data_IF_164272942333
#
_entry.id   IF_164272942333
#
_cell.length_a   1.000
_cell.length_b   1.000
_cell.length_c   1.000
_cell.angle_alpha   90.00
_cell.angle_beta   90.00
_cell.angle_gamma   90.00
#
_symmetry.space_group_name_H-M   'P 1'
#
loop_
_entity.id
_entity.type
_entity.pdbx_description
1 polymer ?
#
# COMPACT_ATOMS: atom_id res chain seq x y z
N UNK A 1 15.00 17.18 -20.69
CA UNK A 1 14.83 15.99 -21.93
C UNK A 1 13.91 16.12 -22.01
N UNK A 2 12.92 16.07 -23.10
CA UNK A 2 11.93 15.90 -23.71
C UNK A 2 11.17 14.76 -22.71
N UNK A 3 10.80 14.73 -21.88
CA UNK A 3 9.64 13.63 -21.19
C UNK A 3 8.81 13.08 -22.79
N UNK A 4 9.00 11.89 -23.04
CA UNK A 4 8.45 11.39 -23.76
C UNK A 4 7.12 11.43 -23.93
N UNK A 5 6.34 11.25 -24.92
CA UNK A 5 5.11 11.35 -24.98
C UNK A 5 4.79 9.97 -24.42
N UNK A 6 4.77 8.92 -24.59
CA UNK A 6 4.67 7.45 -23.76
C UNK A 6 4.92 7.61 -22.01
N UNK A 7 5.94 8.02 -21.83
CA UNK A 7 6.04 8.57 -20.40
C UNK A 7 4.82 9.43 -19.70
N UNK A 8 4.68 10.16 -20.23
CA UNK A 8 2.77 11.07 -20.06
C UNK A 8 1.94 10.29 -20.23
N UNK A 9 1.74 9.40 -21.31
CA UNK A 9 0.66 8.84 -21.36
C UNK A 9 0.67 6.99 -20.09
N UNK A 10 1.72 6.91 -19.82
CA UNK A 10 2.05 5.69 -18.98
C UNK A 10 2.23 6.25 -17.25
N UNK A 11 2.32 7.51 -17.08
CA UNK A 11 1.56 7.84 -15.66
C UNK A 11 0.22 8.18 -15.82
N UNK A 12 -0.30 9.17 -17.03
CA UNK A 12 -1.95 9.58 -16.76
C UNK A 12 -2.71 8.09 -16.79
N UNK A 13 -2.21 6.84 -17.36
CA UNK A 13 -2.68 5.29 -17.12
C UNK A 13 -2.60 4.95 -15.78
N UNK A 14 -1.04 4.84 -15.45
CA UNK A 14 -1.21 4.69 -14.32
C UNK A 14 -1.80 5.07 -12.82
N UNK A 15 -1.92 6.98 -13.15
CA UNK A 15 -3.23 7.60 -12.42
C UNK A 15 -4.16 7.04 -12.13
N UNK A 16 -5.01 7.07 -13.51
CA UNK A 16 -6.37 6.70 -13.58
C UNK A 16 -6.51 5.28 -13.09
N UNK A 17 -5.84 4.35 -13.33
CA UNK A 17 -5.43 2.93 -12.71
C UNK A 17 -6.14 2.90 -11.25
N UNK A 18 -4.86 3.73 -10.59
CA UNK A 18 -5.13 3.45 -9.29
C UNK A 18 -6.08 4.74 -8.66
N UNK A 19 -6.53 5.51 -9.25
CA UNK A 19 -7.79 6.17 -8.38
C UNK A 19 -9.03 5.59 -8.58
N UNK A 20 -9.34 4.79 -9.62
CA UNK A 20 -10.29 4.01 -10.15
C UNK A 20 -10.19 2.61 -8.92
N UNK A 21 -9.04 1.79 -8.80
CA UNK A 21 -9.07 1.15 -7.90
C UNK A 21 -9.43 1.16 -6.51
N UNK A 22 -8.47 2.58 -5.73
CA UNK A 22 -8.51 3.09 -4.70
C UNK A 22 -10.51 3.78 -4.26
N UNK A 23 -11.02 4.37 -5.64
CA UNK A 23 -12.19 4.67 -5.66
C UNK A 23 -13.44 3.79 -5.05
N UNK A 24 -12.92 2.95 -5.72
CA UNK A 24 -13.90 1.39 -5.84
C UNK A 24 -14.05 0.77 -4.32
N UNK A 25 -12.45 0.63 -4.39
CA UNK A 25 -12.57 -0.10 -2.92
C UNK A 25 -13.04 0.94 -1.80
N UNK A 26 -12.50 2.10 -1.50
CA UNK A 26 -13.70 2.92 -1.21
C UNK A 26 -15.18 3.13 -0.97
N UNK A 27 -15.49 3.26 -1.96
CA UNK A 27 -16.70 2.66 -2.22
C UNK A 27 -17.64 1.72 -2.34
N UNK A 28 -17.35 0.66 -1.85
CA UNK A 28 -17.44 -0.86 -1.33
C UNK A 28 -17.21 -0.79 0.05
N UNK A 29 -16.82 -0.28 0.64
CA UNK A 29 -15.90 -0.20 2.23
C UNK A 29 -17.15 0.64 2.34
N UNK A 30 -17.66 1.67 2.28
CA UNK A 30 -18.69 2.54 2.20
C UNK A 30 -19.96 1.56 2.01
N UNK A 31 -20.50 1.31 1.57
CA UNK A 31 -21.52 -0.02 1.31
C UNK A 31 -21.86 -0.90 2.16
N UNK A 32 -20.76 -1.47 2.62
CA UNK A 32 -20.64 -2.40 3.92
C UNK A 32 -19.85 -2.40 4.61
N UNK A 33 -20.11 -1.29 5.35
CA UNK A 33 -19.39 -0.01 6.55
C UNK A 33 -19.37 -1.84 7.54
N UNK A 34 -20.27 -2.42 8.11
CA UNK A 34 -20.55 -3.18 8.81
C UNK A 34 -19.63 -4.40 8.95
N UNK A 35 -19.60 -4.83 7.46
CA UNK A 35 -19.20 -6.14 7.22
C UNK A 35 -17.49 -5.53 6.94
N UNK A 36 -17.48 -4.56 7.12
CA UNK A 36 -15.86 -4.47 6.55
C UNK A 36 -14.65 -4.11 8.52
N UNK A 37 -16.01 -3.11 9.44
CA UNK A 37 -15.56 -2.85 10.59
C UNK A 37 -15.15 -4.92 11.39
N UNK A 38 -16.39 -5.41 11.10
CA UNK A 38 -15.69 -6.85 11.89
C UNK A 38 -14.36 -7.99 11.02
N UNK A 39 -14.39 -7.37 9.73
CA UNK A 39 -13.18 -8.11 8.84
C UNK A 39 -12.13 -7.63 9.66
N UNK A 40 -12.02 -5.85 9.47
CA UNK A 40 -10.69 -5.72 10.20
C UNK A 40 -10.70 -5.62 11.87
N UNK A 41 -11.72 -5.82 12.50
CA UNK A 41 -11.45 -6.66 14.06
C UNK A 41 -10.04 -7.96 13.83
N UNK A 42 -11.12 -8.51 12.63
CA UNK A 42 -10.37 -10.57 12.71
C UNK A 42 -8.93 -10.17 12.39
N UNK A 43 -8.27 -8.97 11.24
CA UNK A 43 -7.36 -8.60 10.71
C UNK A 43 -6.32 -8.00 11.83
N UNK A 44 -6.83 -7.17 12.63
CA UNK A 44 -5.76 -6.40 13.25
C UNK A 44 -5.47 -7.39 14.80
N UNK A 45 -4.46 -7.03 15.70
CA UNK A 45 -4.12 -7.54 16.73
C UNK A 45 -5.10 -7.44 17.53
N UNK A 46 -5.48 -7.91 18.91
CA UNK A 46 -6.56 -7.68 20.11
C UNK A 46 -5.99 -6.76 20.58
N UNK A 47 -4.52 -5.85 20.75
CA UNK A 47 -4.40 -4.64 21.68
C UNK A 47 -4.85 -3.42 20.64
N UNK A 48 -4.99 -3.29 19.30
CA UNK A 48 -5.27 -3.01 18.56
C UNK A 48 -6.26 -2.63 18.11
N UNK A 49 -7.87 -3.29 18.65
CA UNK A 49 -9.16 -3.56 18.42
C UNK A 49 -9.79 -2.29 18.47
N UNK A 50 -9.38 -1.25 19.90
CA UNK A 50 -10.09 -0.33 20.23
C UNK A 50 -9.94 0.91 18.68
N UNK A 51 -8.67 0.81 17.99
CA UNK A 51 -8.77 1.49 16.77
C UNK A 51 -9.73 1.38 15.98
N UNK A 52 -10.24 0.13 15.86
CA UNK A 52 -10.62 -0.58 15.02
C UNK A 52 -11.71 0.86 14.20
N UNK A 53 -12.74 0.70 15.11
CA UNK A 53 -14.20 1.57 14.67
C UNK A 53 -13.29 3.30 14.15
N UNK A 54 -12.62 3.66 14.53
CA UNK A 54 -12.40 5.25 13.75
C UNK A 54 -11.37 4.85 12.48
N UNK A 55 -10.02 3.80 12.82
CA UNK A 55 -9.73 3.29 11.52
C UNK A 55 -11.20 3.06 10.13
N UNK A 56 -11.57 2.09 10.85
CA UNK A 56 -12.41 1.67 9.54
C UNK A 56 -13.14 2.79 9.05
N UNK A 57 -13.82 4.27 9.68
CA UNK A 57 -14.16 4.93 9.53
C UNK A 57 -13.39 6.08 8.07
N UNK A 58 -12.15 6.38 8.41
CA UNK A 58 -10.99 6.89 8.18
C UNK A 58 -10.90 6.41 6.74
N UNK A 59 -10.75 5.09 6.69
CA UNK A 59 -9.62 4.60 5.13
C UNK A 59 -10.64 5.01 4.27
N UNK A 60 -12.39 4.63 3.99
CA UNK A 60 -12.50 4.24 2.89
C UNK A 60 -13.04 6.06 2.14
N UNK A 61 -12.76 7.19 3.01
CA UNK A 61 -12.85 8.72 2.94
C UNK A 61 -11.57 8.97 2.65
N UNK A 62 -10.11 8.49 2.98
CA UNK A 62 -8.73 8.28 2.38
C UNK A 62 -8.66 7.93 1.50
N UNK A 63 -9.34 6.07 0.90
CA UNK A 63 -9.28 6.00 0.22
C UNK A 63 -9.80 6.69 -1.45
N UNK A 64 -11.24 7.25 -1.11
CA UNK A 64 -11.97 8.33 -2.21
C UNK A 64 -11.50 9.44 -2.27
N UNK A 65 -10.83 10.18 -1.17
CA UNK A 65 -10.06 11.57 -1.36
C UNK A 65 -8.63 11.45 -1.85
N UNK A 66 -7.85 10.04 -1.89
CA UNK A 66 -6.69 10.07 -2.38
C UNK A 66 -7.31 9.88 -3.79
N UNK A 67 -8.06 8.82 -4.62
CA UNK A 67 -8.29 8.60 -5.58
C UNK A 67 -8.84 10.47 -6.46
N UNK A 68 -9.70 10.93 -5.77
CA UNK A 68 -9.92 12.50 -6.16
C UNK A 68 -8.69 13.91 -6.12
N UNK A 69 -7.60 13.41 -5.17
CA UNK A 69 -6.12 14.05 -4.93
C UNK A 69 -5.82 13.81 -6.41
N UNK A 70 -5.78 12.44 -6.64
CA UNK A 70 -5.12 12.09 -8.21
C UNK A 70 -5.63 12.54 -8.84
N UNK A 71 -6.91 12.52 -8.96
CA UNK A 71 -7.34 13.26 -10.42
C UNK A 71 -7.37 15.12 -10.46
N UNK A 72 -7.12 15.51 -9.86
CA UNK A 72 -6.88 17.15 -9.49
C UNK A 72 -5.89 17.45 -9.40
N UNK A 73 -5.32 19.05 -9.46
CA UNK A 73 -4.28 19.50 -9.00
C UNK A 73 -3.20 18.57 -7.50
N UNK A 74 -3.70 18.49 -7.24
CA UNK A 74 -3.59 17.64 -5.72
C UNK A 74 -2.30 16.20 -6.37
N UNK A 75 -2.18 16.15 -6.96
CA UNK A 75 -1.33 14.45 -7.41
C UNK A 75 0.02 14.02 -6.84
N UNK A 76 0.52 14.60 -6.30
CA UNK A 76 1.36 14.79 -5.56
C UNK A 76 0.94 13.85 -4.08
N UNK A 77 0.17 14.68 -3.56
CA UNK A 77 -0.47 14.58 -2.52
C UNK A 77 -1.20 12.97 -2.27
N UNK A 78 -2.19 12.74 -3.88
CA UNK A 78 -3.13 11.78 -3.95
C UNK A 78 -2.09 10.33 -3.88
N UNK A 79 -0.96 10.73 -4.74
CA UNK A 79 -0.08 9.39 -4.99
C UNK A 79 0.60 8.91 -3.38
N UNK A 80 1.59 10.15 -2.88
CA UNK A 80 1.88 9.70 -1.40
C UNK A 80 0.86 9.05 -0.57
N UNK A 81 -0.47 9.86 -0.53
CA UNK A 81 -1.44 8.96 0.11
C UNK A 81 -1.99 7.72 -0.31
N UNK A 82 -1.70 7.23 -1.26
CA UNK A 82 -1.93 5.86 -2.26
C UNK A 82 -1.07 4.71 -1.79
N UNK A 83 0.49 5.14 -1.93
CA UNK A 83 1.35 4.59 -1.52
C UNK A 83 1.71 4.35 0.03
N UNK A 84 0.93 5.04 0.93
CA UNK A 84 0.64 4.44 2.18
C UNK A 84 -0.56 3.96 2.36
N UNK A 85 -1.40 4.43 1.73
CA UNK A 85 -2.73 3.07 2.04
C UNK A 85 -1.98 1.54 1.61
N UNK A 86 -1.79 1.23 0.64
CA UNK A 86 -1.45 -0.18 -0.04
C UNK A 86 -0.40 -0.44 0.67
N UNK A 87 1.04 0.11 1.20
CA UNK A 87 1.67 -0.44 1.91
C UNK A 87 0.94 -0.95 3.46
N UNK A 88 -0.25 -0.18 3.87
CA UNK A 88 -0.43 -0.45 4.95
C UNK A 88 -1.57 -2.00 4.79
N UNK A 89 -2.23 -1.90 3.57
CA UNK A 89 -3.03 -3.09 2.86
C UNK A 89 -1.86 -4.23 3.10
N UNK A 90 -0.95 -3.72 2.27
CA UNK A 90 0.28 -5.06 1.58
C UNK A 90 0.32 -5.93 3.33
N UNK A 91 1.23 -5.25 3.94
CA UNK A 91 1.04 -5.70 5.16
C UNK A 91 0.13 -6.33 6.14
N UNK A 92 -0.65 -6.13 5.71
CA UNK A 92 -2.16 -6.51 6.87
C UNK A 92 -2.43 -7.75 6.15
N UNK A 93 -2.39 -7.92 4.43
CA UNK A 93 -3.13 -8.77 3.84
C UNK A 93 -1.78 -10.25 4.12
N UNK A 94 -0.42 -10.22 4.00
CA UNK A 94 0.87 -10.63 4.32
C UNK A 94 0.82 -10.88 5.67
N UNK A 95 0.62 -10.29 6.56
CA UNK A 95 0.39 -11.05 7.99
C UNK A 95 -0.55 -11.63 8.46
N UNK A 96 -1.95 -11.38 7.86
CA UNK A 96 -3.45 -12.20 7.63
C UNK A 96 -2.68 -13.57 6.57
N UNK A 97 -2.19 -14.06 5.83
CA UNK A 97 -1.62 -15.09 5.14
C UNK A 97 -0.52 -16.01 5.92
N UNK A 98 0.27 -15.44 6.47
CA UNK A 98 1.21 -15.98 7.53
C UNK A 98 0.71 -16.55 8.57
N UNK A 99 -0.56 -16.16 9.32
CA UNK A 99 -1.38 -16.33 10.47
C UNK A 99 -1.88 -17.33 9.98
N UNK A 100 -2.15 -17.68 8.76
CA UNK A 100 -3.36 -18.54 7.96
C UNK A 100 -4.53 -18.05 8.95
N UNK A 101 -4.90 -17.03 8.80
CA UNK A 101 -6.10 -16.16 9.86
C UNK A 101 -7.45 -16.66 8.55
N UNK A 102 -8.23 -17.59 8.67
CA UNK A 102 -9.85 -17.75 8.41
C UNK A 102 -10.22 -16.72 8.21
N UNK A 103 -10.00 -15.73 7.66
CA UNK A 103 -10.64 -14.14 7.86
C UNK A 103 -11.05 -14.23 6.62
N UNK A 104 -12.34 -13.55 5.95
CA UNK A 104 -13.27 -13.44 4.22
C UNK A 104 -12.58 -11.98 4.29
N UNK A 105 -11.69 -11.98 3.02
CA UNK A 105 -11.07 -10.54 2.78
C UNK A 105 -12.51 -9.95 2.18
N UNK A 106 -12.99 -8.99 2.75
CA UNK A 106 -14.12 -8.02 2.68
C UNK A 106 -13.63 -6.80 2.02
N UNK A 107 -11.65 -6.55 2.13
CA UNK A 107 -11.66 -5.65 1.55
C UNK A 107 -12.01 -4.97 -0.33
N UNK A 108 -12.07 -5.77 -0.87
CA UNK A 108 -12.44 -6.20 -2.01
C UNK A 108 -13.24 -6.21 -2.51
N UNK A 109 -15.03 -6.35 -2.17
CA UNK A 109 -16.28 -6.50 -2.56
C UNK A 109 -15.60 -7.94 -2.55
N UNK A 110 -15.38 -8.84 -2.36
CA UNK A 110 -15.48 -10.60 -2.31
C UNK A 110 -16.36 -11.23 -0.96
N UNK A 111 -17.47 -11.82 -1.97
CA UNK A 111 -18.30 -12.50 -1.33
C UNK A 111 -18.08 -13.39 0.41
N UNK A 112 -19.00 -12.89 0.88
CA UNK A 112 -18.32 -13.61 2.55
C UNK A 112 -18.00 -15.00 2.52
N UNK A 113 -17.39 -15.83 2.51
CA UNK A 113 -16.59 -17.31 2.30
C UNK A 113 -15.37 -16.99 1.38
N UNK A 114 -14.82 -15.72 0.81
CA UNK A 114 -13.52 -15.90 0.13
C UNK A 114 -12.36 -15.74 1.13
N UNK A 115 -11.23 -17.16 0.92
CA UNK A 115 -10.55 -16.96 1.56
C UNK A 115 -9.38 -15.96 1.11
N UNK A 116 -8.30 -15.85 2.05
CA UNK A 116 -7.39 -14.44 1.75
C UNK A 116 -6.51 -15.55 1.43
N UNK A 117 -6.13 -14.97 -0.66
CA UNK A 117 -5.28 -15.89 -1.40
C UNK A 117 -4.11 -14.97 -1.47
N UNK A 118 -2.44 -15.87 -1.90
CA UNK A 118 -1.63 -14.62 -2.45
C UNK A 118 -1.85 -13.87 -3.63
N UNK A 119 -3.04 -14.13 -4.76
CA UNK A 119 -3.36 -13.35 -5.48
C UNK A 119 -3.67 -11.64 -5.26
N UNK A 120 -4.41 -11.53 -3.69
CA UNK A 120 -5.04 -10.60 -3.29
C UNK A 120 -3.03 -9.41 -3.24
N UNK A 121 -2.41 -10.07 -2.00
CA UNK A 121 -1.42 -9.63 -1.96
C UNK A 121 -0.70 -9.30 -3.25
N UNK A 122 -0.65 -10.26 -4.22
CA UNK A 122 0.33 -10.12 -5.11
C UNK A 122 -0.05 -8.83 -6.02
N UNK A 123 -1.62 -8.60 -5.89
CA UNK A 123 -2.29 -7.15 -6.76
C UNK A 123 -2.25 -6.43 -5.75
N UNK A 124 -2.03 -6.53 -4.56
CA UNK A 124 -1.64 -5.00 -3.33
C UNK A 124 -0.03 -4.62 -3.93
N UNK A 125 0.39 -5.28 -3.95
CA UNK A 125 2.25 -5.28 -3.83
C UNK A 125 2.43 -4.52 -5.62
N UNK A 126 1.62 -5.40 -6.41
CA UNK A 126 1.77 -4.63 -8.35
C UNK A 126 1.25 -3.41 -8.23
N UNK A 127 0.18 -2.35 -6.89
CA UNK A 127 -0.63 -1.61 -6.97
C UNK A 127 0.43 -0.97 -6.32
N UNK A 128 1.12 -0.87 -5.65
CA UNK A 128 1.87 -0.31 -4.38
C UNK A 128 2.88 0.18 -5.65
N UNK A 129 3.56 -0.87 -6.13
CA UNK A 129 5.16 -0.43 -6.84
C UNK A 129 4.38 0.49 -8.09
N UNK A 130 3.22 0.16 -8.51
CA UNK A 130 2.50 0.97 -9.74
C UNK A 130 2.51 2.74 -8.87
N UNK A 131 2.25 2.67 -7.75
CA UNK A 131 1.62 3.98 -6.77
C UNK A 131 3.13 4.82 -6.59
N UNK A 132 4.41 4.20 -6.23
CA UNK A 132 5.66 4.39 -5.65
C UNK A 132 6.36 4.76 -7.28
N UNK A 133 6.19 4.23 -8.34
CA UNK A 133 6.86 4.42 -9.78
C UNK A 133 6.23 5.93 -10.30
N UNK A 134 5.06 6.08 -10.45
CA UNK A 134 4.18 6.94 -10.32
C UNK A 134 4.55 8.29 -9.97
N UNK A 135 4.55 7.76 -8.29
CA UNK A 135 4.87 9.40 -7.40
C UNK A 135 6.85 9.91 -8.14
N UNK A 136 7.68 8.70 -8.37
CA UNK A 136 9.01 9.03 -8.39
C UNK A 136 9.04 9.66 -9.43
N UNK A 137 8.54 9.19 -10.08
CA UNK A 137 8.45 10.33 -11.88
C UNK A 137 7.71 11.46 -11.82
N UNK A 138 6.39 11.60 -11.24
CA UNK A 138 5.97 13.28 -11.17
C UNK A 138 6.80 13.77 -10.24
N UNK A 139 7.46 13.40 -9.84
CA UNK A 139 8.42 14.32 -8.51
C UNK A 139 9.73 14.46 -9.16
N UNK A 140 10.31 13.80 -10.27
CA UNK A 140 11.01 13.70 -11.26
C UNK A 140 11.13 14.95 -12.17
N UNK A 141 9.82 15.00 -12.76
CA UNK A 141 9.62 15.90 -14.08
C UNK A 141 8.97 17.20 -13.43
N UNK A 142 8.57 17.13 -12.38
CA UNK A 142 8.06 18.33 -11.43
C UNK A 142 9.14 19.43 -10.86
N UNK A 143 10.48 18.98 -11.11
CA UNK A 143 11.98 19.61 -10.72
C UNK A 143 12.22 20.86 -11.91
N UNK A 144 11.26 20.71 -13.01
CA UNK A 144 12.25 21.32 -13.92
C UNK A 144 11.51 22.54 -14.37
N UNK A 145 11.05 22.91 -13.36
CA UNK A 145 10.65 24.74 -13.36
C UNK A 145 11.35 25.42 -12.15
N UNK A 146 12.43 26.09 -12.71
CA UNK A 146 13.08 27.08 -12.06
C UNK A 146 14.52 26.83 -10.79
N UNK A 147 14.99 25.89 -10.98
CA UNK A 147 16.14 26.09 -9.97
C UNK A 147 17.94 25.14 -10.73
N UNK A 148 18.48 26.02 -11.39
CA UNK A 148 19.84 25.79 -12.21
C UNK A 148 20.46 24.94 -11.21
N UNK A 149 20.18 23.51 -11.40
CA UNK A 149 21.47 22.27 -10.94
C UNK A 149 21.52 21.30 -12.46
N UNK A 150 22.43 21.66 -13.08
CA UNK A 150 23.10 20.79 -13.73
C UNK A 150 22.81 19.44 -12.87
N UNK A 151 22.30 18.34 -14.03
CA UNK A 151 22.58 17.20 -13.93
C UNK A 151 23.42 16.38 -14.51
N UNK A 152 25.03 16.54 -14.19
CA UNK A 152 25.61 15.74 -14.18
C UNK A 152 25.82 14.75 -12.72
N UNK A 153 25.65 13.35 -12.71
CA UNK A 153 25.74 12.39 -11.96
C UNK A 153 24.14 11.93 -11.48
N UNK A 154 23.07 13.01 -11.64
CA UNK A 154 21.70 12.67 -11.16
C UNK A 154 20.73 11.91 -12.07
N UNK A 155 20.72 10.77 -12.49
CA UNK A 155 20.26 10.00 -12.96
C UNK A 155 20.38 8.80 -12.18
N UNK A 156 21.66 8.93 -11.84
CA UNK A 156 21.86 7.60 -10.90
C UNK A 156 21.51 7.57 -9.39
N UNK A 157 21.61 9.32 -9.11
CA UNK A 157 20.77 9.44 -7.78
C UNK A 157 19.74 8.64 -7.60
N UNK A 158 18.48 9.33 -8.57
CA UNK A 158 17.16 8.85 -8.35
C UNK A 158 17.31 7.40 -8.79
N UNK A 159 17.87 6.56 -9.78
CA UNK A 159 17.52 5.07 -9.54
C UNK A 159 18.17 4.49 -8.17
N UNK A 160 19.09 5.37 -7.77
CA UNK A 160 19.94 4.59 -6.25
C UNK A 160 18.82 4.77 -5.49
N UNK A 161 18.37 6.15 -5.55
CA UNK A 161 17.25 6.50 -4.77
C UNK A 161 15.74 5.44 -4.38
N UNK A 162 15.63 5.21 -5.69
CA UNK A 162 14.44 3.96 -5.70
C UNK A 162 14.98 2.86 -5.34
N UNK A 163 16.09 2.23 -5.79
CA UNK A 163 16.73 1.09 -5.53
C UNK A 163 16.72 0.81 -3.90
N UNK A 164 17.11 1.85 -3.39
CA UNK A 164 17.24 2.16 -1.80
C UNK A 164 16.19 1.80 -0.97
N UNK A 165 14.70 2.63 -1.40
CA UNK A 165 13.73 2.31 -1.18
C UNK A 165 13.11 1.25 -0.96
N UNK A 166 13.54 0.70 -2.63
CA UNK A 166 12.98 -0.76 -2.25
C UNK A 166 13.55 -2.01 -1.98
N UNK A 167 15.19 -1.80 -1.69
CA UNK A 167 15.99 -2.40 -0.99
C UNK A 167 15.42 -2.41 0.83
N UNK A 168 15.32 -0.50 0.98
CA UNK A 168 15.04 -0.67 2.23
C UNK A 168 13.43 -1.33 2.66
N UNK A 169 12.92 -1.28 2.34
CA UNK A 169 10.83 -2.03 1.77
C UNK A 169 11.36 -3.41 2.03
N UNK A 170 11.75 -3.54 1.54
CA UNK A 170 12.68 -5.55 1.41
C UNK A 170 12.76 -5.83 2.92
N UNK A 171 14.35 -4.56 3.11
CA UNK A 171 14.84 -4.94 3.97
C UNK A 171 14.06 -4.91 5.40
N UNK A 172 12.87 -4.02 5.80
CA UNK A 172 12.26 -3.94 6.68
C UNK A 172 10.90 -5.00 6.83
N UNK A 173 10.82 -5.34 5.09
CA UNK A 173 9.99 -6.82 5.86
C UNK A 173 10.88 -8.43 6.25
N UNK A 174 12.19 -8.32 5.61
CA UNK A 174 12.89 -8.85 5.79
C UNK A 174 12.99 -9.04 7.49
N UNK A 175 13.52 -8.16 8.09
CA UNK A 175 13.58 -7.65 9.31
C UNK A 175 12.54 -7.60 10.02
N UNK A 176 11.19 -7.49 9.83
CA UNK A 176 10.06 -7.80 10.40
C UNK A 176 10.23 -9.26 10.68
N UNK A 177 9.96 -10.19 9.20
CA UNK A 177 9.91 -11.34 9.41
C UNK A 177 10.88 -11.81 10.42
N UNK A 178 12.30 -11.63 10.32
CA UNK A 178 12.74 -12.37 11.20
C UNK A 178 13.12 -11.56 12.65
N UNK A 179 12.35 -10.76 13.17
CA UNK A 179 12.01 -10.38 14.18
C UNK A 179 11.17 -11.43 15.08
N UNK A 180 10.12 -11.97 13.89
CA UNK A 180 8.95 -12.66 14.06
C UNK A 180 8.98 -14.08 14.49
N UNK A 181 10.09 -14.64 13.72
CA UNK A 181 10.75 -15.82 13.83
C UNK A 181 11.44 -15.95 15.02
N UNK A 182 12.23 -15.41 15.38
CA UNK A 182 12.84 -15.36 16.70
C UNK A 182 12.32 -15.60 17.92
N UNK A 183 10.97 -14.87 17.84
CA UNK A 183 9.86 -14.50 18.87
C UNK A 183 9.44 -15.99 18.82
N UNK A 184 8.60 -16.83 17.44
CA UNK A 184 8.34 -17.94 17.89
C UNK A 184 9.07 -18.89 18.24
N UNK A 185 10.48 -19.04 17.95
CA UNK A 185 11.27 -19.96 18.78
C UNK A 185 11.33 -19.46 19.74
N UNK A 186 11.22 -18.52 20.85
CA UNK A 186 11.31 -18.20 22.14
C UNK A 186 10.07 -18.90 22.86
N UNK A 187 8.93 -19.00 21.87
CA UNK A 187 7.65 -19.91 23.04
C UNK A 187 7.87 -20.84 22.45
N UNK A 188 7.78 -21.21 21.43
CA UNK A 188 7.93 -23.13 21.50
C UNK A 188 8.86 -23.89 22.40
N UNK A 189 10.37 -22.97 22.81
CA UNK A 189 11.30 -23.47 23.75
C UNK A 189 11.06 -23.31 25.15
N UNK A 190 9.92 -22.59 25.37
CA UNK A 190 9.00 -22.26 26.44
C UNK A 190 7.56 -23.60 26.59
N UNK A 191 6.96 -24.11 25.78
CA UNK A 191 6.42 -24.88 26.09
C UNK A 191 6.75 -26.57 25.50
N UNK A 192 8.00 -26.57 25.31
CA UNK A 192 9.04 -27.79 25.69
C UNK A 192 9.68 -28.56 26.87
N UNK A 193 9.49 -26.87 28.04
CA UNK A 193 9.98 -27.11 29.46
C UNK A 193 8.45 -26.79 30.46
N UNK A 194 7.52 -26.82 29.82
CA UNK A 194 6.06 -26.76 30.56
C UNK A 194 6.05 -27.97 30.85
#
# INVERSE_FOLDING_TARGET
MEVSEVDRLLLQAARLILAVVLGLAGIAKLRDMAGFVETARNLVPVRLRWAVPAGARALPVLEIASAAAMLSRFLTVGLATAVLLLLGFALVLIRALHLRLDASCACFGASRGERIDGAAVARTIGLLGLAAVALVFHLGTDRGSTLPLSISGSEATAVAIVSAAALATGALAVAALRLLTTVETGIRAHEEHA
#
